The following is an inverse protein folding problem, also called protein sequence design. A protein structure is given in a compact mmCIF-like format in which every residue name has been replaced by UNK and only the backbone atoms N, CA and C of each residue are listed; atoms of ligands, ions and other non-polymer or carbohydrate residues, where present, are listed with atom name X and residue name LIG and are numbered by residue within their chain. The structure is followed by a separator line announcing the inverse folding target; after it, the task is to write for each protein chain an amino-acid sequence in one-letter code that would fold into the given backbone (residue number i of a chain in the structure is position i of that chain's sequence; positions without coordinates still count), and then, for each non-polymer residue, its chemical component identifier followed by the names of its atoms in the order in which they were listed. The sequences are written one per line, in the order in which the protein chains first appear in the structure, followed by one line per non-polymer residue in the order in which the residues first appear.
data_IF_057230784625
#
_entry.id   IF_057230784625
#
_cell.length_a   1.000
_cell.length_b   1.000
_cell.length_c   1.000
_cell.angle_alpha   90.00
_cell.angle_beta   90.00
_cell.angle_gamma   90.00
#
_symmetry.space_group_name_H-M   'P 1'
#
loop_
_entity.id
_entity.type
_entity.pdbx_description
1 polymer ?
#
# COMPACT_ATOMS: atom_id res chain seq x y z
N UNK A 1 -54.91 -26.49 -21.16
CA UNK A 1 -53.88 -25.41 -21.11
C UNK A 1 -53.33 -25.47 -20.27
N UNK A 2 -51.73 -25.86 -20.07
CA UNK A 2 -51.05 -26.41 -18.97
C UNK A 2 -50.27 -24.75 -19.06
N UNK A 3 -49.80 -24.14 -18.30
CA UNK A 3 -49.00 -23.15 -17.91
C UNK A 3 -47.46 -23.84 -18.06
N UNK A 4 -46.79 -23.57 -19.13
CA UNK A 4 -45.41 -24.41 -19.45
C UNK A 4 -44.50 -22.96 -18.92
N UNK A 5 -44.32 -23.29 -16.90
CA UNK A 5 -43.60 -22.37 -16.39
C UNK A 5 -41.99 -22.65 -16.71
N UNK A 6 -41.08 -21.68 -17.18
CA UNK A 6 -40.02 -22.33 -18.00
C UNK A 6 -38.96 -22.19 -16.25
N UNK A 7 -38.48 -23.25 -15.73
CA UNK A 7 -37.80 -23.22 -14.88
C UNK A 7 -37.04 -21.93 -14.43
N UNK A 8 -36.30 -20.52 -13.73
CA UNK A 8 -36.19 -19.78 -13.47
C UNK A 8 -34.08 -20.16 -13.37
N UNK A 9 -33.29 -19.24 -14.49
CA UNK A 9 -31.75 -19.72 -14.40
C UNK A 9 -31.67 -19.10 -12.95
N UNK A 10 -32.10 -18.85 -11.86
CA UNK A 10 -31.31 -19.11 -10.89
C UNK A 10 -31.71 -20.82 -9.61
N UNK A 11 -32.38 -21.14 -10.25
CA UNK A 11 -33.02 -22.83 -9.80
C UNK A 11 -32.37 -23.39 -10.31
N UNK A 12 -31.58 -23.30 -11.77
CA UNK A 12 -30.88 -24.29 -11.64
C UNK A 12 -29.29 -24.34 -11.56
N UNK A 13 -28.86 -22.76 -11.44
CA UNK A 13 -27.68 -22.58 -10.90
C UNK A 13 -27.64 -22.81 -8.91
N UNK A 14 -28.71 -23.22 -8.30
CA UNK A 14 -28.86 -23.65 -6.95
C UNK A 14 -28.97 -25.09 -7.46
N UNK A 15 -29.28 -25.90 -7.88
CA UNK A 15 -29.15 -27.75 -8.49
C UNK A 15 -28.28 -27.75 -8.75
N UNK A 16 -27.31 -27.32 -9.84
CA UNK A 16 -25.84 -27.50 -10.04
C UNK A 16 -24.80 -27.70 -8.78
N UNK A 17 -25.40 -26.68 -8.21
CA UNK A 17 -24.39 -26.62 -6.65
C UNK A 17 -24.67 -27.67 -5.38
N UNK A 18 -25.55 -28.23 -5.66
CA UNK A 18 -26.04 -29.50 -4.97
C UNK A 18 -25.78 -30.58 -5.39
N UNK A 19 -26.06 -30.92 -7.03
CA UNK A 19 -25.45 -32.00 -7.77
C UNK A 19 -23.62 -32.13 -7.44
N UNK A 20 -23.52 -31.09 -7.51
CA UNK A 20 -21.50 -30.93 -7.10
C UNK A 20 -21.39 -31.47 -6.11
N UNK A 21 -21.74 -30.81 -4.86
CA UNK A 21 -21.99 -30.99 -3.52
C UNK A 21 -22.23 -32.63 -3.49
N UNK A 22 -23.36 -33.46 -3.49
CA UNK A 22 -23.38 -34.50 -3.55
C UNK A 22 -22.82 -35.66 -3.96
N UNK A 23 -22.32 -35.28 -5.35
CA UNK A 23 -21.40 -35.86 -6.13
C UNK A 23 -20.15 -36.03 -5.37
N UNK A 24 -19.23 -34.52 -4.65
CA UNK A 24 -18.05 -34.92 -3.40
C UNK A 24 -18.34 -35.56 -2.74
N UNK A 25 -19.36 -35.67 -1.69
CA UNK A 25 -19.97 -36.37 -0.71
C UNK A 25 -20.15 -37.99 -1.26
N UNK A 26 -20.33 -38.20 -2.22
CA UNK A 26 -20.14 -39.83 -2.57
C UNK A 26 -19.34 -40.08 -2.69
N UNK A 27 -18.37 -39.45 -3.56
CA UNK A 27 -17.01 -39.60 -3.78
C UNK A 27 -15.98 -39.85 -2.49
N UNK A 28 -16.12 -38.78 -2.00
CA UNK A 28 -15.70 -38.82 -0.54
C UNK A 28 -16.64 -40.83 0.25
N UNK A 29 -17.85 -40.66 -0.13
CA UNK A 29 -18.12 -41.77 0.82
C UNK A 29 -17.84 -43.34 0.23
N UNK A 30 -17.83 -43.20 -1.11
CA UNK A 30 -16.82 -44.45 -2.02
C UNK A 30 -15.79 -44.46 -1.67
N UNK A 31 -14.99 -43.67 -0.95
CA UNK A 31 -13.36 -43.62 -0.82
C UNK A 31 -13.17 -44.25 0.67
N UNK A 32 -14.20 -43.73 1.35
CA UNK A 32 -14.31 -44.43 2.85
C UNK A 32 -14.90 -45.27 2.79
N UNK A 33 -15.85 -46.35 2.05
CA UNK A 33 -16.00 -47.65 1.97
C UNK A 33 -14.95 -48.62 1.41
N UNK A 34 -14.22 -48.14 0.80
CA UNK A 34 -13.28 -48.80 0.18
C UNK A 34 -11.72 -48.84 1.16
N UNK A 35 -11.64 -47.57 1.93
CA UNK A 35 -10.86 -47.64 3.30
C UNK A 35 -11.51 -48.90 4.05
N UNK A 36 -12.74 -48.49 4.61
CA UNK A 36 -13.28 -49.70 5.74
C UNK A 36 -12.77 -51.47 4.91
N UNK A 37 -13.34 -51.47 3.65
CA UNK A 37 -12.86 -52.65 3.44
C UNK A 37 -11.47 -53.54 3.83
N UNK A 38 -10.38 -52.30 3.84
CA UNK A 38 -9.30 -53.10 4.37
C UNK A 38 -9.17 -52.85 6.11
N UNK A 39 -10.22 -52.38 6.55
CA UNK A 39 -10.10 -52.24 7.83
C UNK A 39 -11.30 -53.16 8.35
N UNK A 40 -11.70 -53.81 7.63
CA UNK A 40 -12.88 -55.09 8.19
C UNK A 40 -11.90 -56.88 8.58
N UNK A 41 -10.83 -56.79 7.51
CA UNK A 41 -10.35 -57.96 8.54
C UNK A 41 -9.39 -58.14 9.57
N UNK A 42 -8.99 -56.59 10.13
CA UNK A 42 -9.03 -55.94 11.07
C UNK A 42 -9.79 -56.14 12.63
N UNK A 43 -10.84 -55.83 12.00
CA UNK A 43 -11.76 -55.53 13.08
C UNK A 43 -12.59 -57.11 13.38
N UNK A 44 -12.41 -57.52 12.13
CA UNK A 44 -12.65 -59.59 12.64
C UNK A 44 -11.46 -60.07 13.23
N UNK A 45 -10.25 -60.28 13.01
CA UNK A 45 -9.15 -60.74 14.17
C UNK A 45 -9.62 -60.11 15.65
N UNK A 46 -9.29 -58.85 15.31
CA UNK A 46 -9.74 -58.01 16.86
C UNK A 46 -10.97 -59.01 17.49
N UNK A 47 -12.43 -59.15 17.17
CA UNK A 47 -13.64 -59.82 17.55
C UNK A 47 -12.78 -61.19 17.81
N UNK A 48 -12.69 -61.52 16.92
CA UNK A 48 -12.04 -63.27 17.75
C UNK A 48 -11.17 -63.01 18.51
N UNK A 49 -10.54 -62.38 18.82
CA UNK A 49 -9.12 -62.15 19.83
C UNK A 49 -9.86 -61.75 21.00
N UNK A 50 -10.90 -61.10 21.18
CA UNK A 50 -11.61 -60.74 22.30
C UNK A 50 -12.27 -62.15 23.00
N UNK A 51 -12.97 -62.92 21.69
CA UNK A 51 -13.68 -63.99 22.64
C UNK A 51 -13.03 -65.00 23.27
N UNK A 52 -11.16 -65.51 22.38
CA UNK A 52 -10.25 -66.36 22.78
C UNK A 52 -10.02 -65.78 23.89
N UNK A 53 -9.32 -64.64 24.10
CA UNK A 53 -8.42 -63.98 25.61
C UNK A 53 -8.90 -62.48 25.55
N UNK A 54 -10.26 -62.47 26.51
CA UNK A 54 -10.99 -61.30 26.60
C UNK A 54 -10.12 -60.42 27.54
N UNK A 55 -9.53 -60.72 29.06
CA UNK A 55 -8.47 -60.00 29.78
C UNK A 55 -7.49 -59.50 29.22
N UNK A 56 -6.29 -60.28 28.48
CA UNK A 56 -5.09 -60.05 27.76
C UNK A 56 -6.06 -58.92 26.42
N UNK A 57 -6.57 -58.72 25.93
CA UNK A 57 -7.37 -57.98 24.49
C UNK A 57 -7.59 -57.08 25.35
N UNK A 58 -8.46 -56.65 26.38
CA UNK A 58 -8.85 -55.75 26.84
C UNK A 58 -7.66 -54.60 27.40
N UNK A 59 -6.55 -55.56 28.26
CA UNK A 59 -5.58 -55.00 28.82
C UNK A 59 -4.86 -54.09 27.59
N UNK A 60 -4.47 -54.55 26.51
CA UNK A 60 -3.99 -54.33 25.58
C UNK A 60 -4.57 -52.86 24.68
N UNK A 61 -5.78 -53.17 24.92
CA UNK A 61 -6.50 -52.23 24.23
C UNK A 61 -6.18 -50.71 25.25
N UNK A 62 -6.64 -50.90 26.22
CA UNK A 62 -6.72 -49.69 27.21
C UNK A 62 -5.55 -49.37 27.70
N UNK A 63 -4.25 -50.03 27.85
CA UNK A 63 -2.68 -50.08 27.59
C UNK A 63 -2.70 -48.77 26.45
N UNK A 64 -3.01 -49.29 25.22
CA UNK A 64 -2.97 -48.43 23.61
C UNK A 64 -3.53 -47.25 23.71
N UNK A 65 -4.78 -47.47 24.58
CA UNK A 65 -5.38 -46.51 24.05
C UNK A 65 -4.80 -44.96 25.54
N UNK A 66 -4.50 -45.79 26.85
CA UNK A 66 -3.67 -44.64 27.53
C UNK A 66 -2.37 -44.51 27.08
N UNK A 67 -1.57 -44.91 26.11
CA UNK A 67 -0.18 -44.45 25.37
C UNK A 67 -0.67 -43.83 24.40
N UNK A 68 -1.70 -43.86 23.57
CA UNK A 68 -1.74 -42.51 22.29
C UNK A 68 -2.16 -41.52 23.19
N UNK A 69 -2.73 -41.24 24.60
CA UNK A 69 -2.65 -40.10 24.65
C UNK A 69 -1.62 -39.01 25.04
N UNK A 70 -0.82 -39.54 25.70
CA UNK A 70 1.01 -38.86 25.25
C UNK A 70 1.20 -38.48 23.95
N UNK A 71 1.27 -39.79 23.29
CA UNK A 71 1.83 -39.59 21.88
C UNK A 71 1.66 -38.53 21.43
N UNK A 72 -0.58 -37.85 21.30
CA UNK A 72 -0.59 -37.45 20.88
C UNK A 72 -0.63 -35.90 21.23
N UNK A 73 -0.85 -35.55 22.69
CA UNK A 73 -0.62 -34.34 23.38
C UNK A 73 1.39 -34.09 22.68
N UNK A 74 2.32 -35.18 22.89
CA UNK A 74 3.64 -34.38 22.43
C UNK A 74 3.56 -34.09 20.72
N UNK A 75 2.64 -34.59 19.73
CA UNK A 75 2.42 -34.13 18.75
C UNK A 75 2.04 -33.03 18.76
N UNK A 76 0.71 -32.48 19.58
CA UNK A 76 0.17 -31.75 19.46
C UNK A 76 1.00 -29.88 20.35
N UNK A 77 1.72 -30.56 21.26
CA UNK A 77 2.65 -29.83 21.50
C UNK A 77 3.69 -29.61 20.75
N UNK A 78 4.72 -30.40 19.83
CA UNK A 78 5.39 -30.17 18.91
C UNK A 78 4.84 -29.15 17.61
N UNK A 79 3.46 -29.28 17.38
CA UNK A 79 2.79 -28.54 15.76
C UNK A 79 2.65 -27.12 16.46
N UNK A 80 2.08 -26.98 17.98
CA UNK A 80 1.88 -25.69 18.54
C UNK A 80 3.21 -24.82 18.70
N UNK A 81 3.99 -25.46 18.73
CA UNK A 81 5.73 -24.92 19.22
C UNK A 81 6.13 -24.64 17.95
N UNK A 82 5.88 -25.47 16.94
CA UNK A 82 6.45 -24.97 15.37
C UNK A 82 5.53 -23.87 14.91
N UNK A 83 4.10 -23.61 15.32
CA UNK A 83 3.80 -23.11 14.84
C UNK A 83 3.63 -21.40 15.82
N UNK A 84 3.90 -21.55 17.16
CA UNK A 84 4.10 -20.56 17.74
C UNK A 84 5.98 -19.95 17.31
N UNK A 85 6.47 -20.53 17.26
CA UNK A 85 8.00 -20.15 16.61
C UNK A 85 7.92 -19.27 15.48
N UNK A 86 7.07 -19.96 14.27
CA UNK A 86 6.89 -19.74 13.32
C UNK A 86 6.49 -18.01 13.00
N UNK A 87 5.37 -18.17 13.85
CA UNK A 87 4.48 -16.74 14.21
C UNK A 87 5.25 -15.78 15.21
N UNK A 88 6.62 -16.03 16.08
CA UNK A 88 7.21 -15.01 16.44
C UNK A 88 8.36 -14.72 15.40
N UNK A 89 8.75 -15.46 14.78
CA UNK A 89 9.35 -14.86 13.77
C UNK A 89 9.20 -13.99 12.72
N UNK A 90 7.98 -13.84 12.30
CA UNK A 90 7.07 -13.25 11.71
C UNK A 90 7.01 -11.81 11.79
N UNK A 91 6.08 -11.99 13.18
CA UNK A 91 6.12 -10.63 14.02
C UNK A 91 7.56 -10.02 14.54
N UNK A 92 8.72 -10.72 14.27
CA UNK A 92 9.63 -10.05 14.61
C UNK A 92 10.57 -9.68 13.47
N UNK A 93 10.46 -10.46 12.36
CA UNK A 93 10.82 -9.62 11.49
C UNK A 93 9.98 -8.66 10.86
N UNK A 94 8.31 -8.50 10.65
CA UNK A 94 7.75 -7.41 10.67
C UNK A 94 8.45 -6.30 11.69
N UNK A 95 8.10 -6.38 13.20
CA UNK A 95 9.04 -5.07 13.68
C UNK A 95 10.16 -4.72 13.34
N UNK A 96 11.11 -5.68 13.44
CA UNK A 96 12.61 -4.97 12.21
C UNK A 96 12.12 -4.29 11.23
N UNK A 97 11.45 -4.46 9.96
CA UNK A 97 11.01 -4.25 9.19
C UNK A 97 10.50 -2.33 9.70
N UNK A 98 9.67 -2.78 9.83
CA UNK A 98 9.12 -1.46 10.48
C UNK A 98 10.23 -0.01 11.40
N UNK A 99 10.73 -0.64 11.90
CA UNK A 99 11.79 -0.12 12.88
C UNK A 99 12.98 0.28 11.41
N UNK A 100 13.47 -0.58 10.47
CA UNK A 100 14.33 0.42 9.71
C UNK A 100 13.67 1.17 8.90
N UNK A 101 12.51 1.24 8.72
CA UNK A 101 11.56 2.38 7.99
C UNK A 101 11.85 3.62 8.40
N UNK A 102 11.44 3.57 10.26
CA UNK A 102 11.56 4.56 11.22
C UNK A 102 13.14 5.35 11.51
N UNK A 103 13.80 4.26 11.31
CA UNK A 103 15.37 4.56 11.52
C UNK A 103 15.95 4.90 9.68
N UNK A 104 15.89 4.72 8.94
CA UNK A 104 15.80 5.56 7.45
C UNK A 104 15.30 6.56 7.42
N UNK A 105 13.94 7.00 7.96
CA UNK A 105 12.37 8.23 7.15
C UNK A 105 13.70 9.40 8.66
N UNK A 106 13.91 8.78 9.93
CA UNK A 106 14.16 9.56 10.95
C UNK A 106 16.00 10.43 10.07
N UNK A 107 16.86 9.71 9.84
CA UNK A 107 18.11 9.96 9.20
C UNK A 107 17.72 11.00 7.86
N UNK A 108 16.90 10.64 6.72
CA UNK A 108 16.48 11.17 5.79
C UNK A 108 15.90 12.91 6.37
N UNK A 109 15.16 12.50 7.37
CA UNK A 109 14.69 14.47 7.98
C UNK A 109 15.57 14.61 8.99
N UNK A 110 16.40 13.89 8.78
CA UNK A 110 17.55 14.92 9.52
C UNK A 110 18.59 15.29 8.85
N UNK A 111 19.20 14.74 7.88
CA UNK A 111 19.92 15.32 7.21
C UNK A 111 19.15 16.20 5.98
N UNK A 112 17.66 15.85 5.62
CA UNK A 112 17.49 17.02 5.10
C UNK A 112 16.93 19.03 5.68
N UNK A 113 16.57 18.63 7.21
CA UNK A 113 16.41 19.23 8.04
C UNK A 113 18.30 20.51 8.44
N UNK A 114 19.50 19.35 8.44
CA UNK A 114 20.44 19.81 8.18
C UNK A 114 20.99 20.77 6.43
N UNK A 115 20.65 20.19 5.55
CA UNK A 115 20.70 20.97 4.21
C UNK A 115 19.68 22.03 4.31
N UNK A 116 18.73 21.99 5.18
CA UNK A 116 17.60 23.10 4.76
C UNK A 116 18.37 24.01 5.50
N UNK A 117 18.96 23.60 6.98
CA UNK A 117 19.61 25.04 7.80
C UNK A 117 20.99 25.42 7.27
N UNK A 118 21.64 24.66 6.18
CA UNK A 118 23.23 25.01 5.65
C UNK A 118 22.64 25.94 4.76
N UNK A 119 21.55 25.87 4.19
CA UNK A 119 21.06 26.72 2.50
C UNK A 119 20.59 28.12 3.12
N UNK A 120 19.54 27.89 4.04
CA UNK A 120 19.58 29.11 4.91
C UNK A 120 20.75 30.14 5.10
N UNK A 121 21.46 29.36 5.75
CA UNK A 121 22.90 30.06 6.80
C UNK A 121 23.72 30.55 5.21
N UNK A 122 23.97 29.50 4.12
CA UNK A 122 24.89 29.75 3.14
C UNK A 122 24.16 30.86 1.88
N UNK A 123 22.72 31.07 2.00
CA UNK A 123 21.92 32.46 1.47
C UNK A 123 22.39 33.93 2.44
N UNK A 124 22.50 33.41 3.69
CA UNK A 124 22.52 34.82 4.42
C UNK A 124 24.33 35.17 4.29
N UNK A 125 24.76 34.40 4.68
CA UNK A 125 26.67 34.53 4.47
C UNK A 125 26.45 35.35 3.08
N UNK A 126 25.86 34.57 2.30
CA UNK A 126 26.31 35.35 0.49
C UNK A 126 25.49 36.40 0.15
N UNK A 127 24.02 36.57 0.94
CA UNK A 127 23.49 37.96 1.09
C UNK A 127 24.40 38.99 1.71
N UNK A 128 24.96 38.40 3.45
CA UNK A 128 25.99 39.72 3.74
C UNK A 128 27.51 40.04 2.71
N UNK A 129 28.19 39.28 2.79
CA UNK A 129 29.61 38.58 1.91
C UNK A 129 28.69 39.91 0.54
N UNK A 130 28.05 39.77 -0.20
CA UNK A 130 27.76 40.90 -1.32
C UNK A 130 27.34 42.23 -0.47
N UNK A 131 26.66 42.43 0.30
CA UNK A 131 26.45 43.91 0.97
C UNK A 131 27.61 44.16 1.59
N UNK A 132 28.41 43.69 2.33
CA UNK A 132 29.60 43.92 2.87
C UNK A 132 30.52 44.24 2.18
N UNK A 133 30.63 43.63 0.71
CA UNK A 133 31.75 44.19 -0.73
C UNK A 133 31.14 44.71 -1.42
N UNK A 134 30.10 45.22 -1.46
CA UNK A 134 29.38 46.39 -2.29
C UNK A 134 29.44 47.83 -1.45
N UNK A 135 29.25 47.45 -0.16
CA UNK A 135 29.68 48.89 0.59
C UNK A 135 31.02 48.96 0.67
N UNK A 136 32.18 48.20 0.58
CA UNK A 136 33.30 48.44 1.05
C UNK A 136 33.50 49.24 -0.51
N UNK A 137 33.04 48.39 -1.72
CA UNK A 137 33.15 49.28 -2.93
C UNK A 137 32.70 50.86 -3.28
N UNK A 138 31.30 51.06 -2.62
CA UNK A 138 31.41 52.27 -2.56
C UNK A 138 32.18 53.68 -1.51
N UNK A 139 32.56 52.91 -0.60
CA UNK A 139 33.43 53.42 0.75
C UNK A 139 34.53 54.09 -0.30
N UNK A 140 35.71 53.28 -0.99
CA UNK A 140 36.25 52.95 -1.69
C UNK A 140 36.15 54.50 -2.83
N UNK A 141 35.14 54.23 -3.18
CA UNK A 141 34.56 55.25 -4.35
C UNK A 141 34.41 56.56 -4.21
N UNK A 142 33.70 56.81 -2.95
CA UNK A 142 32.62 58.25 -2.05
C UNK A 142 32.98 58.77 -0.83
N UNK A 143 33.55 58.13 -0.34
CA UNK A 143 34.47 57.75 1.24
C UNK A 143 33.03 57.55 1.75
N UNK A 144 32.54 58.46 2.67
CA UNK A 144 31.20 58.80 3.75
C UNK A 144 30.13 59.34 2.98
N UNK A 145 30.01 59.63 1.87
CA UNK A 145 28.92 59.90 1.24
C UNK A 145 28.54 58.50 0.52
N UNK A 146 29.11 57.40 0.01
CA UNK A 146 28.42 56.09 -0.42
C UNK A 146 27.49 55.55 0.87
N UNK A 147 28.18 55.52 1.99
CA UNK A 147 27.29 55.20 3.35
C UNK A 147 25.83 55.42 3.29
N UNK A 148 25.45 56.56 3.04
CA UNK A 148 24.50 57.01 2.67
C UNK A 148 23.49 56.47 1.03
N UNK A 149 24.33 56.50 0.41
CA UNK A 149 23.51 55.86 -0.89
C UNK A 149 23.41 54.55 -0.93
N UNK A 150 24.26 53.52 0.05
CA UNK A 150 24.25 52.38 -0.42
C UNK A 150 23.04 52.18 1.00
N UNK A 151 22.82 52.71 1.67
CA UNK A 151 21.79 52.74 2.92
C UNK A 151 20.16 53.21 2.24
N UNK A 152 19.80 54.18 1.35
CA UNK A 152 19.00 54.33 0.26
C UNK A 152 18.74 53.05 -0.56
N UNK A 153 19.84 52.39 -1.57
CA UNK A 153 19.89 51.59 -2.16
C UNK A 153 19.06 50.11 -1.80
N UNK A 154 19.43 49.94 -0.51
CA UNK A 154 19.07 48.69 0.69
C UNK A 154 17.86 49.10 0.88
N UNK A 155 17.29 50.16 1.73
CA UNK A 155 16.12 50.13 1.76
C UNK A 155 15.08 49.97 0.71
N UNK A 156 15.41 50.77 -0.67
CA UNK A 156 14.90 50.62 -1.72
C UNK A 156 14.45 49.37 -2.07
N UNK A 157 15.21 48.58 -2.63
CA UNK A 157 15.51 46.92 -2.66
C UNK A 157 14.08 46.73 -1.70
N UNK A 158 14.31 46.75 0.00
CA UNK A 158 13.53 46.34 0.55
C UNK A 158 11.70 46.46 0.28
N UNK A 159 11.41 47.82 0.06
CA UNK A 159 10.50 48.53 -0.09
C UNK A 159 9.68 47.78 -1.38
N UNK A 160 10.73 47.73 -2.84
CA UNK A 160 10.06 47.22 -4.09
C UNK A 160 9.65 45.85 -3.77
N UNK A 161 10.19 44.66 -3.19
CA UNK A 161 10.36 43.46 -2.30
C UNK A 161 8.75 43.70 -1.94
N UNK A 162 8.35 44.97 -1.38
CA UNK A 162 7.16 44.35 -0.63
C UNK A 162 6.07 44.97 -1.30
N UNK A 163 6.12 45.44 -2.48
CA UNK A 163 5.52 45.97 -3.46
C UNK A 163 4.29 45.09 -4.21
N UNK A 164 5.95 44.13 -5.02
CA UNK A 164 5.96 43.56 -5.56
C UNK A 164 4.74 41.96 -5.07
N UNK A 165 4.90 41.61 -3.48
CA UNK A 165 3.96 40.84 -2.82
C UNK A 165 2.75 41.20 -2.73
N UNK A 166 2.33 42.18 -2.61
CA UNK A 166 1.37 43.48 -2.39
C UNK A 166 0.42 43.34 -3.58
N UNK A 167 0.89 43.37 -4.53
CA UNK A 167 0.25 42.91 -6.05
C UNK A 167 -0.20 41.63 -6.51
N UNK A 168 0.82 40.52 -6.03
CA UNK A 168 0.67 39.33 -6.10
C UNK A 168 -0.37 38.92 -5.15
N UNK A 169 -0.64 39.45 -4.09
CA UNK A 169 -1.69 38.62 -3.16
C UNK A 169 -2.91 39.88 -3.17
N UNK A 170 -3.02 40.47 -4.23
CA UNK A 170 -4.20 41.35 -4.74
C UNK A 170 -4.82 40.19 -5.90
N UNK A 171 -4.88 38.99 -6.18
CA UNK A 171 -5.69 38.79 -7.44
C UNK A 171 -6.90 37.83 -7.21
N UNK A 172 -8.39 38.68 -8.04
CA UNK A 172 -9.46 37.89 -7.75
C UNK A 172 -10.42 38.81 -7.53
N UNK A 173 -10.55 40.17 -7.27
CA UNK A 173 -11.66 41.09 -7.09
C UNK A 173 -12.30 41.38 -8.32
N UNK A 174 -10.93 41.41 -9.65
CA UNK A 174 -11.36 42.24 -10.70
C UNK A 174 -11.70 41.56 -11.79
N UNK A 175 -11.89 39.77 -12.05
CA UNK A 175 -12.37 39.46 -12.67
C UNK A 175 -14.08 38.79 -12.66
N UNK A 176 -14.70 39.02 -12.01
CA UNK A 176 -15.81 38.63 -11.52
C UNK A 176 -17.20 39.88 -12.02
N UNK A 177 -16.31 40.97 -12.50
CA UNK A 177 -16.99 41.93 -12.82
C UNK A 177 -17.54 42.07 -14.33
N UNK A 178 -17.32 41.16 -15.20
CA UNK A 178 -17.29 41.14 -16.89
C UNK A 178 -18.38 40.17 -17.14
N UNK A 179 -18.64 39.63 -16.56
CA UNK A 179 -19.38 38.30 -17.08
C UNK A 179 -21.17 37.76 -17.25
N UNK A 180 -21.64 39.62 -16.65
CA UNK A 180 -23.15 39.98 -16.32
C UNK A 180 -23.54 40.55 -17.87
N UNK A 181 -22.73 40.90 -18.55
CA UNK A 181 -23.06 41.79 -19.41
C UNK A 181 -22.65 41.12 -21.12
N UNK A 182 -23.32 40.13 -21.35
CA UNK A 182 -23.49 39.97 -22.51
C UNK A 182 -23.61 38.46 -23.22
N UNK A 183 -24.73 37.71 -23.09
CA UNK A 183 -25.78 38.53 -24.46
C UNK A 183 -24.80 37.92 -25.77
N UNK A 184 -25.15 36.94 -26.38
CA UNK A 184 -25.88 36.45 -27.78
C UNK A 184 -24.26 36.77 -28.58
N UNK A 185 -24.65 34.96 -29.35
CA UNK A 185 -24.43 34.58 -30.83
C UNK A 185 -22.76 33.65 -30.77
N UNK A 186 -23.38 32.37 -31.00
CA UNK A 186 -23.21 31.50 -31.99
C UNK A 186 -21.39 31.71 -32.79
N UNK A 187 -20.44 31.44 -32.79
CA UNK A 187 -19.48 31.47 -33.50
C UNK A 187 -18.63 29.62 -33.42
N UNK A 188 -18.63 29.22 -35.29
CA UNK A 188 -18.83 28.02 -36.02
C UNK A 188 -17.05 28.06 -35.68
N UNK A 189 -16.59 27.26 -35.35
CA UNK A 189 -15.07 26.61 -35.66
C UNK A 189 -15.21 25.81 -36.59
N UNK A 190 -14.80 26.16 -37.63
CA UNK A 190 -14.48 25.81 -39.38
C UNK A 190 -12.83 24.77 -38.97
N UNK A 191 -13.25 23.62 -38.72
CA UNK A 191 -12.10 23.17 -38.75
C UNK A 191 -11.50 22.92 -40.43
N UNK A 192 -10.66 23.52 -40.69
CA UNK A 192 -9.34 23.48 -41.69
C UNK A 192 -8.99 22.49 -41.62
N UNK A 193 -8.71 21.79 -42.73
CA UNK A 193 -7.81 20.63 -42.70
C UNK A 193 -7.11 21.03 -43.84
N UNK A 194 -5.91 20.70 -43.34
CA UNK A 194 -4.42 20.99 -44.39
C UNK A 194 -4.22 19.23 -45.15
N UNK A 195 -4.38 19.62 -46.63
CA UNK A 195 -4.03 17.89 -46.95
C UNK A 195 -2.63 17.86 -47.58
N UNK A 196 -1.49 18.90 -47.68
CA UNK A 196 -0.38 19.05 -48.26
C UNK A 196 0.75 18.43 -47.10
N UNK A 197 0.83 17.03 -46.45
CA UNK A 197 1.45 17.09 -45.39
C UNK A 197 2.58 15.39 -46.72
N UNK A 198 2.00 15.14 -47.92
CA UNK A 198 2.49 13.87 -49.06
C UNK A 198 3.13 14.15 -49.76
N UNK A 199 4.26 15.31 -49.53
CA UNK A 199 5.20 15.14 -50.66
C UNK A 199 6.62 15.78 -49.73
N UNK A 200 7.26 14.72 -49.37
CA UNK A 200 9.06 14.57 -49.43
C UNK A 200 9.42 13.91 -48.50
N UNK A 201 9.93 12.58 -49.16
CA UNK A 201 10.67 11.39 -48.83
C UNK A 201 11.15 10.72 -50.17
N UNK A 202 12.11 11.21 -50.91
CA UNK A 202 12.91 11.02 -51.98
C UNK A 202 14.39 12.16 -51.38
N UNK A 203 15.06 10.99 -50.69
CA UNK A 203 16.91 10.98 -51.15
C UNK A 203 17.31 10.36 -50.47
#
# INVERSE_FOLDING_TARGET
MADERSPHPAEERLASYFDKSAEIVRGYAGRFEDSYEHVKPAMDVWNESYRKYPVITLFVTLFGSLSLLPVLSFLGITVFTIATLAFVAVCSVGAASIASVFLFAFVLLSLLSGLFLFSILATIFGVVGYLTFRLATLIRADGRAGVLEWAEETKGHIARGRQLRAREASPAKDQNQAEDSEGSEMSHVVVKHDPDADEKRID
#
